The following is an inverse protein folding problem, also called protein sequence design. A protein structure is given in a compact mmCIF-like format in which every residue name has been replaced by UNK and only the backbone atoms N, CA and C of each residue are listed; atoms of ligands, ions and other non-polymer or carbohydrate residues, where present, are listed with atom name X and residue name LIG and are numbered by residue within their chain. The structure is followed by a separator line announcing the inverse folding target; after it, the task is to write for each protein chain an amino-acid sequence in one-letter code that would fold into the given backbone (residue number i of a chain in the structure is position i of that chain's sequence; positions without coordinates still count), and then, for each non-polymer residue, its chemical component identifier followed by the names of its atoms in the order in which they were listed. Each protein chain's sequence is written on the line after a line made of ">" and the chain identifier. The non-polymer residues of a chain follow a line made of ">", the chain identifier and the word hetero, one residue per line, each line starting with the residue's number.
data_IF_672784281253
#
_entry.id   IF_672784281253
#
_cell.length_a   1.000
_cell.length_b   1.000
_cell.length_c   1.000
_cell.angle_alpha   90.00
_cell.angle_beta   90.00
_cell.angle_gamma   90.00
#
_symmetry.space_group_name_H-M   'P 1'
#
loop_
_entity.id
_entity.type
_entity.pdbx_description
1 polymer ?
#
# COMPACT_ATOMS: atom_id res chain seq x y z
N UNK A 1 -29.10 0.86 -29.59
CA UNK A 1 -30.21 2.28 -29.48
C UNK A 1 -29.27 3.00 -30.79
N UNK A 2 -30.14 3.58 -31.56
CA UNK A 2 -29.14 4.23 -32.44
C UNK A 2 -29.36 6.07 -32.02
N UNK A 3 -28.48 7.11 -32.00
CA UNK A 3 -28.02 8.36 -32.23
C UNK A 3 -28.44 8.74 -33.06
N UNK A 4 -29.24 9.66 -33.36
CA UNK A 4 -30.25 10.45 -34.62
C UNK A 4 -29.11 11.20 -35.46
N UNK A 5 -27.98 11.18 -35.43
CA UNK A 5 -26.71 11.55 -36.50
C UNK A 5 -26.39 9.99 -37.42
N UNK A 6 -26.90 9.25 -37.49
CA UNK A 6 -26.31 7.82 -38.29
C UNK A 6 -24.85 7.54 -38.18
N UNK A 7 -24.08 8.01 -37.21
CA UNK A 7 -23.25 6.77 -37.05
C UNK A 7 -23.46 5.67 -36.24
N UNK A 8 -23.19 4.87 -37.41
CA UNK A 8 -22.92 3.14 -36.86
C UNK A 8 -21.94 3.31 -35.44
N UNK A 9 -22.27 3.74 -33.93
CA UNK A 9 -21.16 2.98 -33.08
C UNK A 9 -20.82 2.14 -33.44
N UNK A 10 -19.67 2.14 -34.06
CA UNK A 10 -18.85 0.60 -34.32
C UNK A 10 -18.57 0.19 -32.83
N UNK A 11 -19.27 -0.87 -32.45
CA UNK A 11 -18.84 -1.30 -31.32
C UNK A 11 -17.28 -2.03 -30.99
N UNK A 12 -16.74 -2.10 -31.69
CA UNK A 12 -15.29 -2.84 -31.84
C UNK A 12 -14.32 -1.83 -31.32
N UNK A 13 -14.65 -0.09 -31.52
CA UNK A 13 -13.88 0.92 -31.14
C UNK A 13 -14.57 1.26 -29.76
N UNK A 14 -15.66 0.77 -28.92
CA UNK A 14 -15.41 0.63 -27.80
C UNK A 14 -14.61 0.15 -26.91
N UNK A 15 -14.39 -0.78 -27.35
CA UNK A 15 -13.08 -1.65 -26.60
C UNK A 15 -11.93 -1.54 -27.62
N UNK A 16 -11.81 -0.66 -28.47
CA UNK A 16 -10.05 -0.11 -29.02
C UNK A 16 -9.86 1.13 -28.80
N UNK A 17 -10.27 2.02 -27.70
CA UNK A 17 -9.93 2.90 -26.95
C UNK A 17 -9.28 1.74 -25.75
N UNK A 18 -8.57 1.03 -25.60
CA UNK A 18 -7.04 1.06 -25.79
C UNK A 18 -6.28 1.40 -25.02
N UNK A 19 -6.70 2.50 -24.23
CA UNK A 19 -5.91 2.55 -22.84
C UNK A 19 -6.77 2.23 -21.63
N UNK A 20 -6.94 0.63 -22.03
CA UNK A 20 -6.84 -0.05 -20.48
C UNK A 20 -5.24 -0.48 -20.07
N UNK A 21 -4.75 1.42 -19.90
CA UNK A 21 -3.39 1.21 -18.43
C UNK A 21 -4.27 1.15 -17.49
N UNK A 22 -5.32 0.02 -16.77
CA UNK A 22 -4.95 -0.29 -15.30
C UNK A 22 -4.99 -2.07 -15.62
N UNK A 23 -4.31 -2.99 -15.76
CA UNK A 23 -3.50 -3.58 -14.29
C UNK A 23 -3.15 -2.22 -13.28
N UNK A 24 -3.39 -2.06 -11.98
CA UNK A 24 -2.68 -1.67 -11.10
C UNK A 24 -1.35 -0.91 -12.01
N UNK A 25 -1.53 0.54 -11.49
CA UNK A 25 0.20 1.18 -11.95
C UNK A 25 1.25 0.14 -10.96
N UNK A 26 2.03 -0.13 -12.29
CA UNK A 26 3.27 -0.80 -12.47
C UNK A 26 4.35 -0.65 -11.22
N UNK A 27 4.17 -1.50 -10.13
CA UNK A 27 4.73 -0.53 -8.78
C UNK A 27 6.33 -0.29 -9.53
N UNK A 28 7.02 0.93 -9.18
CA UNK A 28 8.04 1.44 -8.88
C UNK A 28 9.23 -0.05 -8.88
N UNK A 29 10.45 0.60 -8.87
CA UNK A 29 11.36 -0.35 -8.75
C UNK A 29 11.44 -0.31 -7.21
N UNK A 30 11.55 0.69 -6.57
CA UNK A 30 11.59 0.99 -5.18
C UNK A 30 10.58 0.49 -4.64
N UNK A 31 9.30 0.75 -4.65
CA UNK A 31 8.27 0.01 -4.35
C UNK A 31 8.39 -1.24 -4.55
N UNK A 32 8.66 -2.13 -5.96
CA UNK A 32 8.82 -3.73 -5.48
C UNK A 32 9.85 -4.16 -4.93
N UNK A 33 11.24 -3.49 -4.54
CA UNK A 33 11.96 -3.52 -3.30
C UNK A 33 11.27 -3.86 -2.11
N UNK A 34 10.73 -2.44 -1.66
CA UNK A 34 9.98 -2.49 -0.49
C UNK A 34 8.92 -3.56 -0.30
N UNK A 35 8.11 -3.79 -0.99
CA UNK A 35 7.06 -4.84 -1.30
C UNK A 35 8.21 -6.65 -0.85
N UNK A 36 9.76 -6.82 -1.25
CA UNK A 36 10.28 -7.74 -1.20
C UNK A 36 10.52 -8.23 0.24
N UNK A 37 11.20 -6.88 1.00
CA UNK A 37 11.73 -6.31 1.71
C UNK A 37 10.64 -6.68 3.23
N UNK A 38 9.55 -5.95 3.11
CA UNK A 38 8.26 -6.13 3.83
C UNK A 38 7.99 -7.54 4.10
N UNK A 39 7.42 -8.33 2.90
CA UNK A 39 7.15 -9.32 3.39
C UNK A 39 8.40 -10.76 3.71
N UNK A 40 9.74 -10.46 3.65
CA UNK A 40 11.04 -10.95 4.31
C UNK A 40 10.56 -11.12 5.63
N UNK A 41 11.08 -9.38 6.01
CA UNK A 41 11.00 -8.96 7.55
C UNK A 41 9.46 -9.93 8.10
N UNK A 42 8.16 -9.88 7.70
CA UNK A 42 7.19 -10.55 8.21
C UNK A 42 7.51 -12.24 8.65
N UNK A 43 7.99 -12.45 7.69
CA UNK A 43 8.27 -13.96 7.42
C UNK A 43 9.31 -14.31 8.47
N UNK A 44 10.43 -13.50 8.56
CA UNK A 44 11.39 -13.57 9.44
C UNK A 44 11.36 -13.93 10.77
N UNK A 45 10.65 -12.46 11.30
CA UNK A 45 9.57 -11.98 12.93
C UNK A 45 9.00 -12.98 13.13
N UNK A 46 8.06 -13.63 12.48
CA UNK A 46 6.95 -14.45 13.20
C UNK A 46 6.76 -15.22 12.88
N UNK A 47 7.28 -16.52 11.61
CA UNK A 47 7.31 -17.81 11.45
C UNK A 47 5.84 -18.03 10.47
N UNK A 48 4.76 -17.08 10.87
CA UNK A 48 3.76 -17.34 10.04
C UNK A 48 3.86 -16.62 8.54
N UNK A 49 3.43 -18.11 8.10
CA UNK A 49 2.44 -17.72 6.66
C UNK A 49 1.35 -16.83 6.76
N UNK A 50 1.56 -15.86 7.20
CA UNK A 50 1.12 -14.04 7.01
C UNK A 50 0.93 -13.73 5.59
N UNK A 51 0.47 -15.40 4.24
CA UNK A 51 0.35 -14.93 3.12
C UNK A 51 0.13 -13.65 3.26
N UNK A 52 1.07 -12.38 2.39
CA UNK A 52 0.95 -11.42 2.88
C UNK A 52 -0.47 -10.40 2.92
N UNK A 53 -1.45 -10.46 3.58
CA UNK A 53 -2.94 -10.18 3.87
C UNK A 53 -2.90 -8.30 3.38
N UNK A 54 -1.82 -7.90 3.50
CA UNK A 54 -1.30 -6.08 2.95
C UNK A 54 -1.58 -6.56 1.60
N UNK A 55 -2.47 -6.05 0.92
CA UNK A 55 -2.44 -5.78 -0.27
C UNK A 55 -0.98 -4.15 -0.89
N UNK A 56 -0.14 -5.39 -1.54
CA UNK A 56 0.88 -4.04 -1.53
C UNK A 56 0.72 -2.56 -2.12
N UNK A 57 -0.52 -2.34 -2.81
CA UNK A 57 -0.99 -0.52 -2.92
C UNK A 57 -1.03 0.03 -1.24
N UNK A 58 -1.76 -0.70 -0.65
CA UNK A 58 -2.21 -0.57 1.05
C UNK A 58 -0.73 0.09 1.89
N UNK A 59 0.45 -1.22 1.90
CA UNK A 59 1.57 -0.90 2.40
C UNK A 59 2.22 -0.10 1.67
N UNK A 60 2.15 0.58 0.80
CA UNK A 60 2.96 1.60 -0.31
C UNK A 60 2.27 2.79 -0.10
N UNK A 61 0.72 2.89 0.34
CA UNK A 61 0.14 4.22 0.86
C UNK A 61 0.39 4.49 2.30
N UNK A 62 0.67 3.50 2.88
CA UNK A 62 0.64 3.64 4.75
C UNK A 62 2.61 4.37 4.54
N UNK A 63 3.13 3.33 3.55
CA UNK A 63 4.72 4.03 4.11
C UNK A 63 4.68 5.52 3.44
N UNK A 64 4.03 5.54 2.39
CA UNK A 64 4.37 7.16 2.01
C UNK A 64 3.30 8.25 2.88
N UNK A 65 2.38 7.66 3.53
CA UNK A 65 1.53 8.70 4.67
C UNK A 65 2.78 8.46 5.98
N UNK A 66 3.34 7.65 6.38
CA UNK A 66 4.37 7.94 7.41
C UNK A 66 5.77 8.70 6.76
N UNK A 67 5.65 8.61 5.87
CA UNK A 67 6.92 9.76 4.99
C UNK A 67 6.52 10.83 5.17
N UNK A 68 4.96 11.05 4.64
CA UNK A 68 4.92 12.80 4.65
C UNK A 68 4.59 13.48 6.55
N UNK A 69 4.35 12.13 7.15
CA UNK A 69 4.08 12.36 8.53
C UNK A 69 5.37 12.76 9.31
N UNK A 70 6.37 12.15 9.03
CA UNK A 70 8.05 12.39 9.10
C UNK A 70 8.21 13.82 8.64
N UNK A 71 8.19 14.55 7.49
CA UNK A 71 8.31 16.07 6.89
C UNK A 71 7.66 16.54 7.69
N UNK A 72 6.57 16.65 7.84
CA UNK A 72 5.49 17.12 8.52
C UNK A 72 5.92 17.09 10.08
N UNK A 73 6.75 16.63 10.88
CA UNK A 73 6.98 16.34 12.13
C UNK A 73 5.72 15.59 13.19
N UNK A 74 4.73 15.01 11.96
CA UNK A 74 3.71 14.72 12.93
C UNK A 74 3.05 13.45 12.91
N UNK A 75 5.13 12.47 12.88
CA UNK A 75 4.80 11.24 12.99
C UNK A 75 4.67 10.75 14.11
N UNK A 76 4.71 11.19 15.55
CA UNK A 76 4.33 11.06 16.79
C UNK A 76 2.73 10.87 16.43
N UNK A 77 2.14 11.81 16.68
CA UNK A 77 0.47 11.92 16.26
C UNK A 77 -0.22 10.45 15.37
N UNK A 78 0.35 10.15 14.68
CA UNK A 78 0.24 9.09 13.38
C UNK A 78 0.57 7.69 13.94
N UNK A 79 1.39 7.36 14.88
CA UNK A 79 1.44 7.02 15.26
C UNK A 79 0.55 6.18 16.99
N UNK A 80 0.39 7.25 17.59
CA UNK A 80 -0.59 7.22 18.53
C UNK A 80 -2.11 6.70 17.57
N UNK A 81 -2.52 7.47 16.97
CA UNK A 81 -3.76 7.34 15.91
C UNK A 81 -4.02 5.76 15.35
N UNK A 82 -2.67 5.33 14.94
CA UNK A 82 -2.73 3.46 14.18
C UNK A 82 -2.32 2.70 15.51
N UNK A 83 -1.93 3.18 16.82
CA UNK A 83 -2.08 2.60 18.01
C UNK A 83 -3.34 2.17 18.81
N UNK A 84 -4.21 3.14 18.13
CA UNK A 84 -5.51 3.24 19.02
C UNK A 84 -6.55 2.20 18.04
N UNK A 85 -6.62 2.64 16.21
CA UNK A 85 -6.89 1.58 15.51
C UNK A 85 -6.77 0.21 16.06
N UNK A 86 -5.63 -0.05 15.92
CA UNK A 86 -5.26 -1.16 15.97
C UNK A 86 -5.41 -2.10 17.48
N UNK A 87 -5.47 -1.34 18.59
CA UNK A 87 -6.25 -1.37 20.21
C UNK A 87 -7.80 -2.09 20.16
N UNK A 88 -8.76 -1.08 18.77
CA UNK A 88 -9.78 -1.20 18.75
C UNK A 88 -9.81 -2.98 17.68
N UNK A 89 -9.16 -3.56 17.41
CA UNK A 89 -9.55 -4.97 16.94
C UNK A 89 -9.61 -6.07 17.84
N UNK A 90 -10.89 -6.65 17.66
CA UNK A 90 -11.78 -7.60 19.11
C UNK A 90 -10.81 -9.13 18.92
N UNK A 91 -10.07 -9.38 18.06
CA UNK A 91 -9.44 -10.16 17.86
C UNK A 91 -7.50 -10.11 18.00
N UNK A 92 -7.32 -10.76 19.47
CA UNK A 92 -5.80 -10.83 19.85
C UNK A 92 -4.97 -11.09 18.99
N UNK A 93 -5.42 -12.16 17.77
CA UNK A 93 -4.46 -12.57 16.66
C UNK A 93 -4.44 -11.21 15.35
N UNK A 94 -5.24 -11.05 15.03
CA UNK A 94 -5.51 -9.85 13.98
C UNK A 94 -4.86 -8.34 14.89
N UNK A 95 -5.08 -8.04 16.33
CA UNK A 95 -4.27 -6.93 16.98
C UNK A 95 -2.67 -7.49 16.60
N UNK A 96 -2.05 -8.56 16.57
CA UNK A 96 -0.95 -9.07 17.13
C UNK A 96 -0.33 -8.65 15.58
N UNK A 97 -0.97 -9.12 14.44
CA UNK A 97 -0.66 -9.33 12.82
C UNK A 97 -0.65 -8.07 12.20
N UNK A 98 -1.48 -6.82 13.20
CA UNK A 98 -1.84 -5.44 12.63
C UNK A 98 -0.62 -4.42 13.30
N UNK A 99 -0.55 -4.64 14.58
CA UNK A 99 0.90 -4.06 15.02
C UNK A 99 2.24 -4.68 14.55
N UNK A 100 2.41 -6.01 14.19
CA UNK A 100 3.66 -5.96 12.88
C UNK A 100 3.62 -5.61 11.89
N UNK A 101 2.23 -5.63 11.56
CA UNK A 101 2.64 -5.22 10.24
C UNK A 101 2.72 -3.67 10.03
N UNK A 102 2.22 -2.51 11.23
CA UNK A 102 2.43 -1.50 11.01
C UNK A 102 4.04 -1.23 11.52
N UNK A 103 4.73 -2.33 12.29
CA UNK A 103 6.16 -1.39 12.75
C UNK A 103 6.60 -1.99 11.54
N UNK A 104 6.75 -2.89 10.83
CA UNK A 104 7.40 -2.92 9.70
C UNK A 104 7.60 -1.71 8.69
N UNK A 105 6.36 -1.34 8.46
CA UNK A 105 6.42 -0.71 7.48
C UNK A 105 6.68 0.51 8.12
N UNK A 106 6.52 0.93 9.18
CA UNK A 106 7.13 2.26 10.22
C UNK A 106 8.82 2.27 9.43
N UNK A 107 9.33 1.29 9.67
CA UNK A 107 11.03 0.37 9.49
C UNK A 107 11.75 0.70 8.35
N UNK A 108 10.77 0.11 7.78
CA UNK A 108 10.87 0.31 5.85
C UNK A 108 10.72 2.01 5.34
N UNK A 109 9.63 2.03 5.61
CA UNK A 109 8.92 3.82 5.14
C UNK A 109 10.07 4.28 5.11
N UNK A 110 11.50 5.16 5.65
CA UNK A 110 12.13 6.04 5.49
C UNK A 110 13.15 5.31 4.14
N UNK A 111 13.47 4.23 4.72
CA UNK A 111 14.61 3.42 3.31
C UNK A 111 14.16 4.00 2.15
N UNK A 112 12.93 3.57 1.48
CA UNK A 112 12.13 3.66 0.17
C UNK A 112 11.73 4.72 0.12
N UNK A 113 10.91 5.46 1.02
CA UNK A 113 10.03 6.72 0.31
C UNK A 113 10.45 8.10 1.31
N UNK A 114 11.37 8.26 2.03
CA UNK A 114 11.76 9.83 2.42
C UNK A 114 13.65 9.08 2.62
N UNK A 115 13.83 9.57 1.72
CA UNK A 115 16.01 9.94 1.68
C UNK A 115 16.36 10.37 2.64
N UNK A 116 15.32 11.60 2.95
CA UNK A 116 16.13 12.69 4.01
C UNK A 116 15.82 12.06 5.29
N UNK A 117 15.23 10.87 5.79
CA UNK A 117 14.87 10.40 6.65
C UNK A 117 16.20 8.59 7.05
N UNK A 118 16.46 8.60 6.08
CA UNK A 118 16.88 6.98 5.83
C UNK A 118 18.19 6.53 6.45
N UNK A 119 18.67 7.78 7.17
CA UNK A 119 20.12 7.68 7.62
C UNK A 119 20.37 8.54 9.50
#
# INVERSE_FOLDING_TARGET
>A
MQTQEGQIVNLENLCRSGNRQNPADALSADEQEFIGDLNQLLQDSYGVQVASSVAPQTAISQAKEICNALDLGTFVDYRRTQAQIIAGYRDPTTQRIANSQARAIQTLAPKYFCPAFAD
#
